data_IF_099604804825
#
_entry.id   IF_099604804825
#
_cell.length_a   1.000
_cell.length_b   1.000
_cell.length_c   1.000
_cell.angle_alpha   90.00
_cell.angle_beta   90.00
_cell.angle_gamma   90.00
#
_symmetry.space_group_name_H-M   'P 1'
#
loop_
_entity.id
_entity.type
_entity.pdbx_description
1 polymer ?
#
# COMPACT_ATOMS: atom_id res chain seq x y z
N UNK A 1 48.04 15.71 14.21
CA UNK A 1 46.45 14.41 15.04
C UNK A 1 45.35 14.80 15.36
N UNK A 2 44.97 16.32 15.81
CA UNK A 2 43.87 16.83 16.21
C UNK A 2 42.33 16.76 14.97
N UNK A 3 43.07 16.92 13.66
CA UNK A 3 41.61 16.88 12.61
C UNK A 3 41.32 15.84 12.40
N UNK A 4 41.90 15.12 12.29
CA UNK A 4 41.79 13.10 11.90
C UNK A 4 40.33 13.02 12.90
N UNK A 5 40.98 13.45 14.48
CA UNK A 5 39.81 12.65 15.52
C UNK A 5 38.96 13.46 15.71
N UNK A 6 38.81 14.98 15.18
CA UNK A 6 37.50 15.55 15.50
C UNK A 6 36.71 15.10 14.22
N UNK A 7 37.18 14.50 13.06
CA UNK A 7 36.54 14.27 11.68
C UNK A 7 35.67 13.23 12.16
N UNK A 8 36.57 12.23 12.83
CA UNK A 8 36.17 11.01 13.51
C UNK A 8 34.84 11.30 14.51
N UNK A 9 34.77 12.45 15.63
CA UNK A 9 33.80 13.07 15.97
C UNK A 9 33.05 13.20 15.45
N UNK A 10 32.91 14.03 14.68
CA UNK A 10 31.69 14.60 13.71
C UNK A 10 31.14 13.41 13.00
N UNK A 11 31.48 12.74 12.36
CA UNK A 11 30.84 11.15 12.13
C UNK A 11 30.27 10.63 13.30
N UNK A 12 30.13 10.09 14.28
CA UNK A 12 29.96 9.92 14.83
C UNK A 12 28.65 10.53 15.82
N UNK A 13 28.57 11.91 15.93
CA UNK A 13 27.60 12.58 16.30
C UNK A 13 26.49 12.52 15.15
N UNK A 14 26.93 12.40 13.92
CA UNK A 14 25.89 12.78 13.07
C UNK A 14 25.20 11.57 12.57
N UNK A 15 25.70 10.44 13.41
CA UNK A 15 25.33 8.73 13.88
C UNK A 15 24.49 8.85 14.40
N UNK A 16 24.76 9.57 15.76
CA UNK A 16 23.98 9.13 16.99
C UNK A 16 22.54 10.53 16.74
N UNK A 17 22.94 11.37 15.59
CA UNK A 17 21.53 11.98 15.68
C UNK A 17 20.82 11.38 14.70
N UNK A 18 20.88 10.03 14.07
CA UNK A 18 20.53 9.03 13.22
C UNK A 18 20.38 10.01 11.80
N UNK A 19 21.80 11.02 11.52
CA UNK A 19 21.58 11.27 9.95
C UNK A 19 22.73 10.76 9.53
N UNK A 20 22.78 9.03 8.82
CA UNK A 20 23.51 8.22 8.65
C UNK A 20 23.61 8.49 7.23
N UNK A 21 22.98 9.42 6.46
CA UNK A 21 23.46 9.39 5.09
C UNK A 21 24.17 10.47 5.01
N UNK A 22 23.98 11.56 5.84
CA UNK A 22 24.72 12.99 5.90
C UNK A 22 26.27 12.20 6.35
N UNK A 23 26.48 11.42 7.21
CA UNK A 23 27.79 10.91 8.16
C UNK A 23 28.33 9.91 7.09
N UNK A 24 27.62 9.05 5.93
CA UNK A 24 28.24 8.22 4.86
C UNK A 24 28.48 9.24 3.71
N UNK A 25 28.12 10.63 3.12
CA UNK A 25 28.71 11.36 1.99
C UNK A 25 29.67 11.98 2.80
N UNK A 26 29.71 12.44 4.20
CA UNK A 26 30.60 13.13 4.83
C UNK A 26 32.04 12.79 4.65
N UNK A 27 31.76 11.04 4.98
CA UNK A 27 33.11 10.51 4.86
C UNK A 27 33.48 10.30 3.52
N UNK A 28 32.69 10.00 2.77
CA UNK A 28 33.25 10.05 0.93
C UNK A 28 33.81 11.55 0.15
N UNK A 29 33.55 12.45 0.97
CA UNK A 29 34.00 13.75 0.99
C UNK A 29 35.56 13.86 1.54
N UNK A 30 35.41 13.09 2.51
CA UNK A 30 37.09 13.11 3.29
C UNK A 30 37.94 12.46 2.30
N UNK A 31 37.75 11.65 1.79
CA UNK A 31 38.19 10.80 1.33
C UNK A 31 38.52 10.96 -0.27
N UNK A 32 37.85 12.07 -0.78
CA UNK A 32 38.27 12.35 -2.30
C UNK A 32 38.57 13.66 -2.27
N UNK A 33 39.51 13.69 -3.08
CA UNK A 33 40.15 15.27 -3.48
C UNK A 33 39.22 15.80 -4.75
N UNK A 34 38.33 15.15 -5.48
CA UNK A 34 37.35 15.74 -6.13
C UNK A 34 36.32 16.66 -5.37
N UNK A 35 36.02 16.84 -4.33
CA UNK A 35 35.33 17.52 -3.64
C UNK A 35 35.79 18.91 -3.58
N UNK A 36 37.19 18.76 -3.46
CA UNK A 36 38.14 20.06 -3.39
C UNK A 36 37.49 21.51 -4.12
N UNK A 37 37.13 20.73 -5.29
CA UNK A 37 36.84 22.13 -6.78
C UNK A 37 35.65 22.41 -6.23
N UNK A 38 34.91 21.94 -5.55
CA UNK A 38 33.11 22.59 -4.73
C UNK A 38 33.34 23.38 -3.70
N UNK A 39 32.77 24.52 -3.96
CA UNK A 39 31.94 25.15 -2.60
C UNK A 39 31.93 24.72 -1.52
N UNK A 40 31.54 24.84 -0.27
CA UNK A 40 31.38 24.74 0.56
C UNK A 40 29.67 24.70 0.56
N UNK A 41 28.84 25.14 0.20
CA UNK A 41 27.63 25.48 -0.29
C UNK A 41 27.22 24.25 -1.13
N UNK A 42 28.03 23.93 -1.97
CA UNK A 42 27.67 23.01 -3.25
C UNK A 42 27.94 21.26 -2.32
N UNK A 43 28.94 21.19 -1.28
CA UNK A 43 29.47 20.30 -0.37
C UNK A 43 28.07 20.07 0.64
N UNK A 44 27.64 21.18 1.51
CA UNK A 44 26.77 20.98 2.18
C UNK A 44 25.64 20.52 1.53
N UNK A 45 25.05 21.03 0.47
CA UNK A 45 24.06 20.47 -0.36
C UNK A 45 24.00 19.17 -0.74
N UNK A 46 25.08 18.18 -1.19
CA UNK A 46 25.04 16.81 -1.48
C UNK A 46 25.02 16.45 0.20
N UNK A 47 25.56 16.79 1.21
CA UNK A 47 25.46 15.99 2.33
C UNK A 47 23.50 16.36 2.88
N UNK A 48 22.78 17.04 2.52
CA UNK A 48 21.61 17.17 2.76
C UNK A 48 21.18 16.00 2.20
N UNK A 49 21.01 15.85 0.94
CA UNK A 49 20.43 15.53 -0.16
C UNK A 49 20.69 13.99 -0.08
N UNK A 50 21.69 13.90 0.10
CA UNK A 50 22.32 12.45 0.55
C UNK A 50 20.99 12.09 1.83
N UNK A 51 20.99 12.46 2.94
CA UNK A 51 19.87 12.13 3.94
C UNK A 51 18.88 12.47 4.27
N UNK A 52 18.29 12.70 2.97
CA UNK A 52 17.21 13.54 2.66
C UNK A 52 16.38 11.82 1.75
N UNK A 53 17.52 11.73 0.81
CA UNK A 53 17.48 10.43 -0.34
C UNK A 53 17.10 8.95 0.30
N UNK A 54 18.07 8.72 1.80
CA UNK A 54 18.39 7.81 2.60
C UNK A 54 17.35 7.81 3.51
N UNK A 55 16.75 9.07 4.03
CA UNK A 55 15.56 8.75 4.92
C UNK A 55 14.12 8.50 4.20
N UNK A 56 14.08 8.53 2.61
CA UNK A 56 13.08 8.81 2.01
C UNK A 56 13.23 6.87 1.69
N UNK A 57 14.20 6.32 1.45
CA UNK A 57 14.38 4.70 0.95
C UNK A 57 13.77 4.37 1.89
N UNK A 58 14.38 4.66 3.65
CA UNK A 58 14.30 3.89 4.36
C UNK A 58 12.61 3.99 4.67
N UNK A 59 12.02 5.23 4.75
CA UNK A 59 10.51 5.16 5.11
C UNK A 59 9.41 4.22 4.06
N UNK A 60 10.10 4.38 2.58
CA UNK A 60 9.87 3.44 1.85
C UNK A 60 9.53 1.84 2.22
N UNK A 61 11.05 1.91 2.16
CA UNK A 61 11.00 0.20 2.99
C UNK A 61 10.74 -0.10 3.41
N UNK A 62 10.25 0.83 5.09
CA UNK A 62 9.56 0.48 5.99
C UNK A 62 7.97 0.09 5.87
N UNK A 63 7.13 1.50 4.84
CA UNK A 63 6.12 1.08 4.85
C UNK A 63 6.02 -0.18 3.68
N UNK A 64 6.49 -0.45 2.55
CA UNK A 64 6.61 -1.98 1.91
C UNK A 64 6.72 -2.98 2.46
N UNK A 65 7.37 -3.27 3.69
CA UNK A 65 7.37 -4.02 4.59
C UNK A 65 6.28 -4.44 5.71
N UNK A 66 5.60 -2.60 6.02
CA UNK A 66 4.39 -3.16 6.35
C UNK A 66 3.23 -3.79 5.75
N UNK A 67 3.10 -2.93 4.42
CA UNK A 67 1.88 -3.46 3.91
C UNK A 67 1.67 -4.67 3.72
N UNK A 68 2.85 -5.70 3.15
CA UNK A 68 2.21 -6.99 3.44
C UNK A 68 2.12 -7.26 2.25
N UNK A 69 2.31 -6.87 0.51
CA UNK A 69 1.63 -6.94 -0.28
C UNK A 69 2.04 -8.36 -0.82
N UNK A 70 1.17 -8.95 -1.49
CA UNK A 70 0.74 -10.56 -1.74
C UNK A 70 2.45 -10.28 -3.48
N UNK A 71 1.96 -9.61 -4.26
CA UNK A 71 2.90 -9.75 -5.46
C UNK A 71 4.08 -8.30 -5.46
N UNK A 72 4.95 -8.72 -5.84
CA UNK A 72 5.22 -7.71 -6.13
C UNK A 72 5.58 -7.01 -7.65
N UNK A 73 4.21 -6.20 -7.53
CA UNK A 73 3.24 -5.34 -8.77
C UNK A 73 3.84 -4.12 -8.75
N UNK A 74 3.58 -3.35 -9.69
CA UNK A 74 3.99 -2.28 -10.59
C UNK A 74 2.84 -1.91 -11.43
N UNK A 75 2.67 -0.55 -11.64
CA UNK A 75 1.83 -0.12 -12.55
C UNK A 75 2.33 0.00 -13.68
N UNK A 76 3.14 0.01 -14.19
CA UNK A 76 4.30 0.03 -15.05
C UNK A 76 4.93 -1.45 -15.74
N UNK A 77 4.37 -2.42 -15.08
CA UNK A 77 4.86 -3.97 -15.45
C UNK A 77 3.35 -4.17 -15.73
N UNK A 78 1.97 -3.19 -15.74
CA UNK A 78 0.93 -4.03 -16.40
C UNK A 78 0.73 -4.37 -17.93
N UNK A 79 0.16 -6.30 -18.00
CA UNK A 79 -0.11 -6.03 -19.61
C UNK A 79 -1.40 -5.25 -20.25
N UNK A 80 -1.53 -4.13 -20.85
CA UNK A 80 -2.91 -3.53 -21.50
C UNK A 80 -2.79 -4.05 -22.79
N UNK A 81 -2.04 -4.86 -23.52
CA UNK A 81 -1.86 -5.28 -24.64
C UNK A 81 -3.31 -6.82 -24.33
N UNK A 82 -3.15 -7.07 -23.23
CA UNK A 82 -4.36 -8.29 -23.22
C UNK A 82 -5.35 -7.94 -22.85
N UNK A 83 -6.57 -8.16 -23.87
CA UNK A 83 -7.89 -7.25 -23.77
C UNK A 83 -9.07 -7.82 -22.57
N UNK A 84 -8.63 -7.11 -21.43
CA UNK A 84 -9.32 -7.32 -20.05
C UNK A 84 -10.13 -6.30 -19.58
N UNK A 85 -10.63 -5.69 -20.36
CA UNK A 85 -11.04 -4.89 -19.23
C UNK A 85 -10.58 -3.50 -18.83
N UNK A 86 -9.09 -3.20 -18.91
CA UNK A 86 -8.07 -2.45 -18.35
C UNK A 86 -8.17 -1.05 -19.27
N UNK A 87 -8.73 -0.13 -19.01
CA UNK A 87 -8.99 1.08 -19.94
C UNK A 87 -7.30 2.14 -18.86
N UNK A 88 -6.34 1.99 -20.57
CA UNK A 88 -4.71 2.52 -19.45
C UNK A 88 -4.98 3.59 -19.09
N UNK A 89 -5.66 4.65 -19.55
CA UNK A 89 -6.13 6.00 -18.99
C UNK A 89 -5.79 6.45 -17.54
N UNK A 90 -6.97 5.81 -17.33
CA UNK A 90 -7.59 5.36 -15.80
C UNK A 90 -6.52 4.84 -14.70
N UNK A 91 -6.39 3.68 -14.79
CA UNK A 91 -4.91 3.25 -14.26
C UNK A 91 -3.44 3.99 -14.40
N UNK A 92 -2.87 4.49 -15.55
CA UNK A 92 -2.40 5.22 -15.19
C UNK A 92 -2.33 6.50 -14.46
N UNK A 93 -3.69 7.24 -14.54
CA UNK A 93 -3.91 8.34 -13.61
C UNK A 93 -4.27 7.70 -11.78
N UNK A 94 -4.12 6.70 -11.73
CA UNK A 94 -4.18 6.35 -10.42
C UNK A 94 -2.88 5.88 -10.05
N UNK A 95 -1.42 5.92 -10.85
CA UNK A 95 0.14 5.88 -10.31
C UNK A 95 -0.30 7.43 -9.08
N UNK A 96 -0.25 8.67 -9.97
CA UNK A 96 -0.46 10.00 -8.59
C UNK A 96 -0.72 10.03 -7.60
N UNK A 97 -1.99 8.57 -7.16
CA UNK A 97 -2.50 8.36 -6.18
C UNK A 97 -3.54 9.16 -5.74
N UNK A 98 -3.60 10.08 -6.31
CA UNK A 98 -5.10 11.01 -5.65
C UNK A 98 -6.01 10.34 -5.43
N UNK A 99 -6.83 9.71 -6.28
CA UNK A 99 -7.59 8.81 -5.50
C UNK A 99 -7.55 8.39 -3.68
N UNK A 100 -6.03 8.16 -3.33
CA UNK A 100 -6.01 8.30 -2.42
C UNK A 100 -5.92 9.55 -0.95
N UNK A 101 -6.17 10.47 -1.72
CA UNK A 101 -5.58 11.90 -0.98
C UNK A 101 -7.75 12.10 -0.93
N UNK A 102 -7.99 11.42 -2.15
CA UNK A 102 -9.49 11.96 -2.29
C UNK A 102 -10.56 10.79 -1.73
N UNK A 103 -9.97 9.84 -0.53
CA UNK A 103 -10.39 8.96 0.08
C UNK A 103 -11.44 8.15 -1.17
N UNK A 104 -11.10 8.22 -1.72
CA UNK A 104 -11.97 7.13 -3.12
C UNK A 104 -11.51 5.92 -3.04
N UNK A 105 -12.60 4.74 -2.84
CA UNK A 105 -12.24 3.30 -3.18
C UNK A 105 -11.86 2.43 -4.52
N UNK A 106 -11.60 1.08 -4.65
CA UNK A 106 -11.33 0.57 -5.68
C UNK A 106 -11.62 -0.51 -5.64
N UNK A 107 -12.90 -0.74 -6.56
CA UNK A 107 -13.60 -2.21 -6.62
C UNK A 107 -13.02 -2.94 -8.01
N UNK A 108 -12.45 -4.01 -7.70
CA UNK A 108 -11.92 -4.87 -8.98
C UNK A 108 -12.46 -6.45 -8.98
N UNK A 109 -13.48 -6.28 -9.98
CA UNK A 109 -13.85 -7.92 -9.68
C UNK A 109 -13.36 -8.29 -11.56
N UNK A 110 -13.98 -9.60 -11.60
CA UNK A 110 -13.89 -10.45 -12.32
C UNK A 110 -13.34 -11.70 -12.51
N UNK A 111 -13.32 -12.70 -13.53
CA UNK A 111 -12.53 -13.72 -13.25
C UNK A 111 -11.59 -14.49 -12.76
N UNK A 112 -11.37 -15.75 -12.30
CA UNK A 112 -9.81 -16.30 -11.80
C UNK A 112 -8.91 -15.72 -12.61
N UNK A 113 -7.79 -15.60 -12.19
CA UNK A 113 -6.50 -15.54 -12.53
C UNK A 113 -6.27 -14.85 -13.28
N UNK A 114 -7.17 -13.57 -13.77
CA UNK A 114 -7.22 -12.55 -14.65
C UNK A 114 -6.16 -11.63 -13.78
N UNK A 115 -5.67 -11.74 -12.44
CA UNK A 115 -4.91 -10.16 -12.60
C UNK A 115 -5.38 -9.71 -11.43
N UNK A 116 -6.88 -9.59 -11.02
CA UNK A 116 -6.96 -8.58 -9.91
C UNK A 116 -6.25 -8.31 -8.56
N UNK A 117 -5.73 -9.30 -8.08
CA UNK A 117 -4.77 -8.93 -7.00
C UNK A 117 -3.58 -8.50 -7.03
N UNK A 118 -2.97 -9.22 -8.88
CA UNK A 118 -1.54 -8.61 -9.19
C UNK A 118 -2.23 -6.56 -9.17
N UNK A 119 -3.06 -6.43 -9.83
CA UNK A 119 -3.91 -5.24 -9.99
C UNK A 119 -3.77 -4.06 -8.64
N UNK A 120 -4.93 -4.85 -7.92
CA UNK A 120 -4.79 -3.97 -6.16
C UNK A 120 -3.08 -3.91 -5.75
N UNK A 121 -2.58 -4.89 -5.44
CA UNK A 121 -1.05 -5.12 -5.13
C UNK A 121 0.22 -3.52 -6.08
N UNK A 122 -0.60 -3.58 -7.21
CA UNK A 122 0.60 -2.41 -8.14
C UNK A 122 -0.02 -0.86 -7.96
N UNK A 123 -1.60 -1.04 -7.47
CA UNK A 123 -2.33 0.23 -6.69
C UNK A 123 -1.63 0.58 -5.73
N UNK A 124 -1.85 -0.56 -4.89
CA UNK A 124 -1.48 0.21 -2.94
C UNK A 124 0.41 0.21 -3.10
N UNK A 125 0.92 -0.22 -4.10
CA UNK A 125 2.25 -0.19 -4.64
C UNK A 125 2.61 1.32 -4.46
N UNK A 126 2.05 1.91 -6.09
CA UNK A 126 2.40 3.32 -6.29
C UNK A 126 1.68 4.51 -5.48
N UNK A 127 0.91 4.06 -4.52
CA UNK A 127 0.31 4.72 -3.31
C UNK A 127 1.40 4.84 -2.09
N UNK A 128 2.32 3.39 -2.01
CA UNK A 128 3.30 3.79 -1.21
C UNK A 128 4.70 4.39 -1.79
N UNK A 129 4.86 4.48 -3.26
CA UNK A 129 5.59 5.20 -3.75
C UNK A 129 5.41 6.78 -3.61
N UNK A 130 4.41 7.07 -3.22
CA UNK A 130 3.91 8.48 -3.11
C UNK A 130 3.76 9.19 -2.01
N UNK A 131 3.99 8.08 -0.93
CA UNK A 131 4.23 8.08 0.98
C UNK A 131 3.05 7.43 1.62
N UNK A 132 2.35 7.17 0.99
CA UNK A 132 1.56 6.68 1.91
C UNK A 132 1.14 5.47 2.43
N UNK A 133 1.08 4.97 3.57
CA UNK A 133 0.91 3.71 4.16
C UNK A 133 -0.28 2.77 3.78
N UNK A 134 0.18 1.51 3.38
CA UNK A 134 -0.75 0.46 2.94
C UNK A 134 -0.62 -1.03 3.96
N UNK A 135 -2.02 -1.31 4.05
CA UNK A 135 -1.78 -3.02 4.35
C UNK A 135 -2.83 -3.48 3.52
N UNK A 136 -2.23 -4.98 3.34
CA UNK A 136 -2.93 -6.00 2.23
C UNK A 136 -3.41 -7.02 3.16
N UNK A 137 -4.66 -7.75 2.86
CA UNK A 137 -5.31 -8.99 3.51
C UNK A 137 -6.26 -9.61 2.83
N UNK A 138 -5.72 -10.93 2.73
CA UNK A 138 -7.11 -11.70 2.01
C UNK A 138 -8.43 -11.80 2.88
N UNK A 139 -9.31 -11.05 2.38
CA UNK A 139 -10.92 -11.40 2.90
C UNK A 139 -10.71 -12.62 4.09
N UNK A 140 -10.70 -13.97 3.62
CA UNK A 140 -11.17 -15.19 4.48
C UNK A 140 -9.49 -15.16 5.22
N UNK A 141 -8.23 -14.22 5.33
CA UNK A 141 -7.51 -14.70 6.72
C UNK A 141 -7.71 -13.86 7.26
N UNK A 142 -8.52 -12.25 7.13
CA UNK A 142 -8.96 -10.89 7.79
C UNK A 142 -10.10 -11.70 8.80
N UNK A 143 -10.73 -12.65 8.23
CA UNK A 143 -12.15 -12.66 9.13
C UNK A 143 -11.41 -13.87 10.30
N UNK A 144 -10.81 -14.53 10.09
CA UNK A 144 -10.36 -15.94 11.09
C UNK A 144 -9.21 -14.79 11.94
N UNK A 145 -8.60 -13.66 10.78
CA UNK A 145 -7.40 -12.95 12.34
C UNK A 145 -8.63 -12.27 13.51
N UNK A 146 -9.57 -12.16 12.81
CA UNK A 146 -10.73 -10.82 13.65
C UNK A 146 -11.46 -12.01 14.50
N UNK A 147 -11.75 -12.90 14.36
CA UNK A 147 -12.11 -14.38 14.93
C UNK A 147 -11.58 -14.52 16.23
N UNK A 148 -10.45 -14.72 16.16
CA UNK A 148 -9.38 -15.19 16.63
C UNK A 148 -9.11 -13.77 18.00
N UNK A 149 -8.79 -12.61 17.46
CA UNK A 149 -8.58 -11.21 18.23
C UNK A 149 -9.67 -11.31 19.13
N UNK A 150 -10.85 -11.25 18.71
CA UNK A 150 -12.53 -11.42 19.95
C UNK A 150 -12.18 -12.05 20.67
N UNK A 151 -11.72 -13.26 20.54
CA UNK A 151 -11.60 -14.12 21.27
C UNK A 151 -10.63 -14.15 22.48
N UNK A 152 -9.11 -13.67 22.20
CA UNK A 152 -8.04 -13.45 23.27
C UNK A 152 -7.89 -11.78 23.65
N UNK A 153 -8.88 -10.89 23.60
CA UNK A 153 -8.68 -9.43 23.79
C UNK A 153 -8.10 -8.57 22.51
N UNK A 154 -7.92 -9.29 21.62
CA UNK A 154 -6.85 -8.11 20.68
C UNK A 154 -7.66 -7.52 19.60
N UNK A 155 -9.16 -7.80 20.08
CA UNK A 155 -9.90 -7.35 18.55
C UNK A 155 -9.85 -5.73 18.32
N UNK A 156 -9.75 -4.62 19.39
CA UNK A 156 -9.72 -3.77 19.04
C UNK A 156 -8.31 -3.24 18.36
N UNK A 157 -7.27 -3.77 18.58
CA UNK A 157 -5.71 -3.82 18.53
C UNK A 157 -5.73 -3.73 16.72
N UNK A 158 -6.67 -5.06 16.55
CA UNK A 158 -6.73 -5.79 15.18
C UNK A 158 -7.44 -4.25 14.26
N UNK A 159 -8.70 -3.88 14.95
CA UNK A 159 -9.70 -3.00 13.81
C UNK A 159 -8.51 -1.50 13.74
N UNK A 160 -7.82 -0.85 15.02
CA UNK A 160 -7.01 -0.68 14.87
C UNK A 160 -5.93 0.08 13.84
N UNK A 161 -5.11 -1.10 13.73
CA UNK A 161 -4.43 -1.39 12.66
C UNK A 161 -4.86 -1.47 11.31
N UNK A 162 -6.09 -1.78 10.82
CA UNK A 162 -6.80 -1.72 9.47
C UNK A 162 -7.41 -0.12 9.45
N UNK A 163 -7.83 0.47 10.26
CA UNK A 163 -8.30 1.57 10.24
C UNK A 163 -7.18 2.33 9.65
N UNK A 164 -6.12 2.62 10.33
CA UNK A 164 -4.98 3.37 9.99
C UNK A 164 -3.91 3.22 8.97
N UNK A 165 -4.15 2.07 8.96
CA UNK A 165 -3.73 2.20 7.30
C UNK A 165 -4.35 2.98 5.71
N UNK A 166 -4.24 4.12 5.10
CA UNK A 166 -4.36 4.89 3.89
C UNK A 166 -4.99 4.13 3.00
N UNK A 167 -3.70 2.89 2.42
CA UNK A 167 -4.50 2.31 1.65
C UNK A 167 -5.08 0.66 2.50
N UNK A 168 -5.83 0.28 2.54
CA UNK A 168 -6.50 -1.67 2.75
C UNK A 168 -6.75 -1.86 1.53
N UNK A 169 -6.12 -2.93 1.37
CA UNK A 169 -6.89 -4.01 0.11
C UNK A 169 -7.12 -5.07 0.66
N UNK A 170 -8.15 -5.26 0.64
CA UNK A 170 -9.19 -6.15 0.91
C UNK A 170 -9.47 -7.67 -0.39
N UNK A 171 -8.55 -8.50 -0.26
CA UNK A 171 -8.07 -9.11 -1.60
C UNK A 171 -9.02 -10.74 -1.26
N UNK A 172 -9.45 -11.64 -2.72
CA UNK A 172 -10.03 -12.19 -3.07
C UNK A 172 -11.55 -12.32 -1.92
N UNK A 173 -12.24 -11.02 -1.77
CA UNK A 173 -13.24 -10.81 -1.21
C UNK A 173 -14.91 -11.79 -1.94
N UNK A 174 -15.78 -11.57 -1.24
CA UNK A 174 -16.65 -12.76 -1.78
C UNK A 174 -16.74 -14.29 -2.20
N UNK A 175 -15.94 -14.87 -1.91
CA UNK A 175 -15.29 -15.93 -2.65
C UNK A 175 -16.47 -17.38 -2.04
N UNK A 176 -16.29 -17.06 -0.68
CA UNK A 176 -17.59 -17.53 0.17
C UNK A 176 -18.43 -16.68 0.48
N UNK A 177 -19.31 -17.05 1.28
CA UNK A 177 -20.45 -16.39 1.64
C UNK A 177 -20.07 -15.91 3.23
N UNK A 178 -20.56 -15.08 3.26
CA UNK A 178 -19.80 -14.65 4.97
C UNK A 178 -20.50 -14.91 6.04
N UNK A 179 -20.54 -15.00 7.12
CA UNK A 179 -21.29 -16.75 8.24
C UNK A 179 -20.43 -15.35 9.56
N UNK A 180 -21.76 -15.91 10.55
CA UNK A 180 -21.13 -15.26 11.98
C UNK A 180 -21.27 -13.80 11.91
N UNK A 181 -20.19 -13.44 12.48
CA UNK A 181 -19.36 -12.03 12.67
C UNK A 181 -18.88 -11.55 11.33
N UNK A 182 -18.37 -12.05 10.39
CA UNK A 182 -17.78 -11.39 9.71
C UNK A 182 -18.43 -10.45 8.78
N UNK A 183 -19.64 -10.15 8.58
CA UNK A 183 -20.19 -9.03 7.79
C UNK A 183 -20.15 -7.74 8.75
N UNK A 184 -20.40 -8.22 10.02
CA UNK A 184 -20.48 -6.86 11.19
C UNK A 184 -18.54 -6.55 11.61
N UNK A 185 -18.32 -7.69 11.35
CA UNK A 185 -16.56 -6.94 11.32
C UNK A 185 -16.13 -6.65 10.12
N UNK A 186 -16.78 -6.31 8.86
CA UNK A 186 -16.14 -6.56 8.03
C UNK A 186 -16.65 -4.61 7.98
N UNK A 187 -18.00 -4.17 8.33
CA UNK A 187 -18.88 -2.93 8.30
C UNK A 187 -17.57 -2.06 9.46
N UNK A 188 -17.29 -2.81 10.88
CA UNK A 188 -16.80 -1.86 11.79
C UNK A 188 -15.23 -1.50 10.87
N UNK A 189 -14.73 -2.51 10.44
CA UNK A 189 -13.68 -1.50 9.26
C UNK A 189 -13.74 -0.71 8.31
N UNK A 190 -14.72 -0.60 7.74
CA UNK A 190 -15.02 -0.07 6.93
C UNK A 190 -15.43 1.49 7.47
N UNK A 191 -16.92 1.47 8.60
CA UNK A 191 -16.81 2.70 9.48
C UNK A 191 -15.94 3.62 9.57
N UNK A 192 -15.02 3.22 10.47
CA UNK A 192 -13.36 3.71 10.65
C UNK A 192 -13.13 4.50 9.60
N UNK A 193 -12.95 3.89 8.58
CA UNK A 193 -12.16 4.15 6.93
C UNK A 193 -13.36 5.12 6.20
N UNK A 194 -14.49 5.21 6.38
CA UNK A 194 -15.51 5.56 5.28
C UNK A 194 -14.97 7.57 5.26
N UNK A 195 -14.83 7.74 4.07
CA UNK A 195 -14.37 9.58 4.32
C UNK A 195 -12.76 9.93 4.23
N UNK A 196 -12.64 8.93 4.78
CA UNK A 196 -11.38 9.14 5.38
C UNK A 196 -9.79 8.28 5.32
N UNK A 197 -9.62 7.18 4.47
CA UNK A 197 -8.87 6.36 3.94
C UNK A 197 -9.18 5.72 2.87
N UNK A 198 -8.75 4.87 2.01
CA UNK A 198 -9.28 4.21 0.81
C UNK A 198 -9.23 3.06 0.88
N UNK A 199 -10.17 1.99 0.23
CA UNK A 199 -10.27 1.15 0.56
C UNK A 199 -10.19 0.43 -1.21
N UNK A 200 -9.32 -0.44 -1.69
CA UNK A 200 -9.49 -1.60 -2.55
C UNK A 200 -9.58 -3.00 -2.15
N UNK A 201 -10.71 -3.39 -2.90
CA UNK A 201 -11.38 -4.66 -2.79
C UNK A 201 -11.44 -5.41 -4.05
N UNK A 202 -10.84 -6.79 -3.95
CA UNK A 202 -10.83 -7.18 -5.42
C UNK A 202 -12.03 -8.61 -5.10
N UNK A 203 -12.78 -9.32 -6.05
CA UNK A 203 -13.46 -10.40 -6.00
C UNK A 203 -13.71 -11.10 -6.67
N UNK A 204 -14.19 -12.13 -7.20
CA UNK A 204 -14.65 -12.83 -8.15
C UNK A 204 -16.07 -12.46 -8.90
N UNK A 205 -16.91 -11.81 -7.91
CA UNK A 205 -18.40 -12.04 -7.84
C UNK A 205 -18.36 -10.13 -8.27
N UNK A 206 -19.48 -10.27 -9.70
CA UNK A 206 -19.89 -9.06 -9.82
C UNK A 206 -20.20 -8.36 -8.71
N UNK A 207 -20.17 -6.68 -8.65
CA UNK A 207 -20.72 -5.58 -7.37
C UNK A 207 -21.95 -5.89 -7.14
N UNK A 208 -23.06 -6.35 -7.89
CA UNK A 208 -24.33 -6.64 -7.66
C UNK A 208 -24.83 -8.28 -6.70
N UNK A 209 -23.77 -9.32 -7.25
CA UNK A 209 -23.53 -10.48 -6.37
C UNK A 209 -23.40 -10.01 -4.81
N UNK A 210 -23.01 -8.97 -4.04
CA UNK A 210 -21.89 -9.50 -3.39
C UNK A 210 -22.89 -8.77 -1.64
N UNK A 211 -24.53 -8.13 -2.00
CA UNK A 211 -25.46 -8.15 -1.16
C UNK A 211 -26.05 -9.66 -0.73
N UNK A 212 -26.10 -10.56 -1.62
CA UNK A 212 -26.07 -11.94 -1.78
C UNK A 212 -24.92 -12.30 -0.97
N UNK A 213 -23.75 -12.60 -1.12
CA UNK A 213 -22.52 -12.62 -0.54
C UNK A 213 -21.98 -12.59 0.86
N UNK A 214 -22.80 -11.36 1.24
CA UNK A 214 -22.45 -10.94 2.54
C UNK A 214 -23.98 -11.32 3.55
N UNK A 215 -24.88 -11.96 2.84
CA UNK A 215 -25.87 -12.94 3.49
C UNK A 215 -27.04 -11.75 4.68
N UNK A 216 -26.77 -10.98 5.42
CA UNK A 216 -27.44 -10.18 5.73
C UNK A 216 -28.01 -8.33 5.74
N UNK A 217 -29.31 -8.57 4.84
CA UNK A 217 -29.33 -7.54 4.05
C UNK A 217 -29.17 -6.28 4.56
N UNK A 218 -29.30 -6.09 6.12
CA UNK A 218 -28.99 -4.81 6.78
C UNK A 218 -27.44 -3.97 7.02
N UNK A 219 -26.76 -5.69 7.28
CA UNK A 219 -25.62 -5.28 7.01
C UNK A 219 -24.77 -5.48 5.37
N UNK A 220 -25.62 -6.08 4.89
CA UNK A 220 -24.95 -5.82 3.24
C UNK A 220 -25.36 -4.32 2.41
N UNK A 221 -26.57 -3.64 3.12
CA UNK A 221 -26.71 -2.42 2.70
C UNK A 221 -26.06 -1.51 3.13
N UNK A 222 -25.44 -1.51 4.22
CA UNK A 222 -24.51 -0.46 4.94
C UNK A 222 -23.08 -1.42 4.55
N UNK A 223 -22.55 -2.26 4.43
CA UNK A 223 -21.49 -2.38 4.04
C UNK A 223 -21.28 -1.65 2.55
N UNK A 224 -21.75 -2.15 1.26
CA UNK A 224 -22.13 -1.98 -0.02
C UNK A 224 -22.08 -0.16 0.20
N UNK A 225 -23.12 0.20 1.17
CA UNK A 225 -22.53 1.81 1.03
C UNK A 225 -21.65 2.73 1.12
N UNK A 226 -21.32 2.08 2.03
CA UNK A 226 -19.21 2.36 2.76
C UNK A 226 -18.58 1.94 1.37
N UNK A 227 -18.16 1.17 0.89
CA UNK A 227 -17.23 0.49 -0.39
C UNK A 227 -17.74 1.27 -1.67
N UNK A 228 -19.42 1.46 -1.81
CA UNK A 228 -19.85 1.96 -3.18
C UNK A 228 -19.91 3.49 -3.10
N UNK A 229 -20.01 4.34 -1.85
CA UNK A 229 -19.86 5.60 -2.10
C UNK A 229 -18.30 6.16 -2.23
N UNK A 230 -17.92 6.91 -3.47
CA UNK A 230 -17.01 7.66 -4.16
C UNK A 230 -16.07 6.64 -4.47
N UNK A 231 -16.32 5.41 -5.34
CA UNK A 231 -15.61 4.28 -5.61
C UNK A 231 -15.51 4.49 -7.18
N UNK A 232 -14.25 3.45 -7.54
CA UNK A 232 -13.68 3.58 -9.19
C UNK A 232 -13.92 1.96 -9.26
N UNK A 233 -14.74 1.66 -10.08
CA UNK A 233 -15.37 0.55 -10.04
C UNK A 233 -14.39 -0.11 -11.44
N UNK A 234 -13.72 -1.65 -11.56
CA UNK A 234 -13.16 -1.88 -12.68
C UNK A 234 -13.28 -3.40 -12.83
N UNK A 235 -14.47 -3.61 -13.74
CA UNK A 235 -14.60 -4.95 -14.17
C UNK A 235 -13.63 -5.49 -15.11
N UNK A 236 -13.09 -6.10 -14.84
CA UNK A 236 -11.91 -7.24 -15.95
C UNK A 236 -13.05 -8.36 -16.14
N UNK A 237 -12.36 -8.61 -17.58
CA UNK A 237 -13.32 -9.73 -18.36
C UNK A 237 -12.25 -10.44 -19.35
N UNK A 238 -12.13 -11.76 -19.47
CA UNK A 238 -11.30 -12.56 -20.14
C UNK A 238 -10.52 -13.68 -19.73
N UNK A 239 -9.81 -14.27 -19.85
CA UNK A 239 -9.02 -15.52 -19.91
C UNK A 239 -8.22 -15.08 -18.65
N UNK A 240 -8.14 -16.43 -18.31
CA UNK A 240 -6.66 -16.78 -16.62
C UNK A 240 -5.22 -16.06 -17.34
N UNK A 241 -4.54 -15.39 -17.10
CA UNK A 241 -3.10 -14.63 -17.12
C UNK A 241 -1.86 -15.63 -16.96
N UNK A 242 -2.38 -16.62 -15.67
CA UNK A 242 -1.74 -17.70 -15.47
C UNK A 242 -1.06 -18.76 -16.09
N UNK A 243 -1.50 -19.14 -17.06
CA UNK A 243 -1.15 -19.92 -18.46
C UNK A 243 -0.98 -19.67 -19.24
N UNK A 244 -0.65 -18.48 -19.25
CA UNK A 244 0.64 -17.51 -20.71
C UNK A 244 2.22 -17.94 -20.02
N UNK A 245 2.18 -18.11 -18.72
CA UNK A 245 4.01 -18.43 -18.27
C UNK A 245 4.11 -19.53 -17.87
N UNK A 246 3.81 -20.48 -18.73
CA UNK A 246 4.54 -21.80 -19.41
C UNK A 246 5.18 -21.88 -20.73
#
# INVERSE_FOLDING_TARGET
MGGKFRRNTQIGTLTDLGLKGMADAFREQLESVQYLELSFEERFAMLVDREAMDREARRLATRLRAAKLRHQATIEDLDFHTPRGLERSMIMGFSSSHWVDAHQNILVTGPTGIGKSYLGCALAYAGIRSGHSALYRRAPALFADLAIARGDGRYLKVLGSLSRAEILVIDDFGLTPLTGSEPSDLLEVLEDRSERKSTIVTSQLPVDSWHEALGDPTLSDAVLDRLLCNAHVIQMNGASMRTKKS
#
